data_IF_696869334579
#
_entry.id   IF_696869334579
#
_cell.length_a   1.000
_cell.length_b   1.000
_cell.length_c   1.000
_cell.angle_alpha   90.00
_cell.angle_beta   90.00
_cell.angle_gamma   90.00
#
_symmetry.space_group_name_H-M   'P 1'
#
loop_
_entity.id
_entity.type
_entity.pdbx_description
1 polymer ?
#
# COMPACT_ATOMS: atom_id res chain seq x y z
N UNK A 1 13.38 -14.08 -12.79
CA UNK A 1 13.47 -15.33 -11.68
C UNK A 1 13.64 -14.14 -10.25
N UNK A 2 12.24 -13.48 -9.78
CA UNK A 2 12.64 -11.89 -9.26
C UNK A 2 12.34 -12.52 -7.08
N UNK A 3 12.51 -14.12 -7.39
CA UNK A 3 12.43 -13.93 -5.92
C UNK A 3 13.81 -13.67 -4.86
N UNK A 4 14.78 -13.37 -5.48
CA UNK A 4 16.37 -13.07 -5.23
C UNK A 4 16.28 -11.88 -4.13
N UNK A 5 15.61 -10.87 -3.50
CA UNK A 5 15.68 -9.32 -3.58
C UNK A 5 15.05 -9.20 -1.82
N UNK A 6 14.55 -10.58 -1.29
CA UNK A 6 13.45 -10.69 -0.20
C UNK A 6 14.66 -10.98 0.73
N UNK A 7 15.42 -10.50 1.44
CA UNK A 7 16.67 -11.10 2.60
C UNK A 7 16.07 -11.24 3.78
N UNK A 8 14.82 -11.00 4.25
CA UNK A 8 13.71 -11.70 5.78
C UNK A 8 12.63 -12.56 4.80
N UNK A 9 12.41 -14.09 5.01
CA UNK A 9 11.74 -14.52 5.15
C UNK A 9 10.28 -13.60 5.39
N UNK A 10 10.51 -13.19 6.65
CA UNK A 10 9.32 -12.48 7.16
C UNK A 10 8.70 -11.29 6.51
N UNK A 11 9.37 -10.67 5.28
CA UNK A 11 9.12 -9.17 4.56
C UNK A 11 8.26 -9.92 3.40
N UNK A 12 8.87 -11.14 3.20
CA UNK A 12 7.51 -11.49 1.94
C UNK A 12 6.33 -12.50 1.96
N UNK A 13 6.13 -12.04 3.39
CA UNK A 13 5.03 -12.94 4.19
C UNK A 13 3.47 -11.27 4.04
N UNK A 14 3.94 -10.11 3.67
CA UNK A 14 3.15 -9.02 3.48
C UNK A 14 2.82 -8.90 1.68
N UNK A 15 3.72 -9.72 1.41
CA UNK A 15 2.98 -9.71 -0.47
C UNK A 15 2.10 -11.47 -0.11
N UNK A 16 0.69 -11.02 -0.50
CA UNK A 16 -0.29 -11.82 -1.20
C UNK A 16 -0.59 -12.23 -1.99
N UNK A 17 -0.04 -11.87 -3.11
CA UNK A 17 0.01 -12.63 -4.75
C UNK A 17 -1.27 -11.27 -5.19
N UNK A 18 -1.98 -12.06 -6.22
CA UNK A 18 -2.88 -11.39 -7.06
C UNK A 18 -4.13 -11.79 -6.50
N UNK A 19 -4.98 -10.65 -6.25
CA UNK A 19 -6.38 -10.75 -5.38
C UNK A 19 -7.39 -9.86 -5.83
N UNK A 20 -8.51 -9.73 -5.67
CA UNK A 20 -9.55 -8.96 -5.49
C UNK A 20 -9.26 -7.97 -4.24
N UNK A 21 -9.82 -6.87 -4.54
CA UNK A 21 -9.61 -5.69 -3.12
C UNK A 21 -10.80 -6.17 -2.14
N UNK A 22 -12.25 -6.67 -2.42
CA UNK A 22 -12.98 -7.18 -1.15
C UNK A 22 -12.72 -8.47 -0.82
N UNK A 23 -11.35 -9.92 -1.46
CA UNK A 23 -11.53 -10.40 -0.74
C UNK A 23 -9.70 -10.23 -0.01
N UNK A 24 -9.11 -9.44 -0.57
CA UNK A 24 -8.02 -8.70 0.44
C UNK A 24 -8.63 -8.29 1.74
N UNK A 25 -9.58 -7.29 1.68
CA UNK A 25 -10.43 -7.09 2.65
C UNK A 25 -10.83 -7.32 3.98
N UNK A 26 -10.96 -8.64 3.54
CA UNK A 26 -11.89 -9.43 4.39
C UNK A 26 -10.65 -10.42 5.05
N UNK A 27 -9.61 -10.58 4.88
CA UNK A 27 -8.83 -11.44 5.35
C UNK A 27 -7.66 -10.67 6.28
N UNK A 28 -7.64 -9.25 6.22
CA UNK A 28 -6.98 -8.22 7.06
C UNK A 28 -7.52 -7.82 8.38
N UNK A 29 -6.63 -7.82 9.52
CA UNK A 29 -6.52 -7.27 11.03
C UNK A 29 -6.51 -5.69 11.33
N UNK A 30 -6.75 -5.56 12.16
CA UNK A 30 -6.92 -4.20 12.63
C UNK A 30 -5.15 -3.76 13.06
N UNK A 31 -4.85 -2.81 11.92
CA UNK A 31 -3.20 -2.15 12.40
C UNK A 31 -2.80 -2.86 11.52
N UNK A 32 -3.33 -4.18 10.42
CA UNK A 32 -2.39 -5.26 9.55
C UNK A 32 -2.55 -3.97 8.45
N UNK A 33 -1.12 -4.42 7.37
CA UNK A 33 -1.21 -4.29 5.91
C UNK A 33 -0.74 -5.44 5.19
N UNK A 34 -1.15 -5.47 3.91
CA UNK A 34 -0.15 -6.71 3.09
C UNK A 34 -0.57 -5.80 1.55
N UNK A 35 0.30 -6.26 0.77
CA UNK A 35 0.68 -5.92 -0.27
C UNK A 35 -0.17 -6.81 -1.59
N UNK A 36 -0.68 -6.74 -2.65
CA UNK A 36 -1.28 -6.86 -3.83
C UNK A 36 -1.37 -6.86 -5.12
N UNK A 37 -1.36 -8.36 -5.90
CA UNK A 37 -1.38 -7.27 -7.42
C UNK A 37 -3.23 -7.36 -7.71
N UNK A 38 -3.92 -6.34 -7.37
CA UNK A 38 -5.41 -6.07 -7.38
C UNK A 38 -6.18 -6.41 -8.50
N UNK A 39 -6.49 -7.29 -8.86
CA UNK A 39 -7.36 -8.34 -9.97
C UNK A 39 -9.16 -7.63 -9.73
N UNK A 40 -9.33 -6.58 -11.39
CA UNK A 40 -10.41 -6.36 -11.08
C UNK A 40 -12.09 -7.11 -10.57
N UNK A 41 -12.99 -6.90 -9.82
CA UNK A 41 -13.61 -7.38 -9.18
C UNK A 41 -14.89 -7.68 -10.25
N UNK A 42 -14.91 -7.24 -11.49
CA UNK A 42 -15.92 -7.52 -12.54
C UNK A 42 -15.42 -7.92 -14.05
N UNK A 43 -13.89 -8.29 -14.19
CA UNK A 43 -13.51 -8.55 -15.84
C UNK A 43 -13.36 -10.00 -15.87
N UNK A 44 -14.06 -10.37 -16.99
CA UNK A 44 -13.71 -11.50 -17.50
C UNK A 44 -12.13 -11.80 -17.83
N UNK A 45 -11.50 -10.50 -18.32
CA UNK A 45 -10.42 -10.33 -19.04
C UNK A 45 -9.18 -9.77 -17.64
N UNK A 46 -8.65 -10.76 -17.76
CA UNK A 46 -7.17 -10.22 -16.37
C UNK A 46 -6.26 -9.41 -17.33
N UNK A 47 -6.16 -7.99 -17.57
CA UNK A 47 -5.14 -7.45 -18.30
C UNK A 47 -3.40 -7.86 -17.93
N UNK A 48 -2.92 -7.88 -18.75
CA UNK A 48 -1.26 -8.37 -18.72
C UNK A 48 -0.65 -7.32 -17.48
N UNK A 49 -1.33 -6.39 -16.98
CA UNK A 49 -0.67 -5.15 -16.23
C UNK A 49 -2.10 -5.13 -15.03
N UNK A 50 -1.61 -6.03 -13.44
CA UNK A 50 -2.04 -5.58 -12.78
C UNK A 50 -1.39 -4.78 -11.75
N UNK A 51 -2.40 -3.73 -11.37
CA UNK A 51 -1.42 -2.80 -10.71
C UNK A 51 -1.39 -3.26 -9.09
N UNK A 52 -0.10 -2.85 -7.95
CA UNK A 52 0.11 -3.38 -7.06
C UNK A 52 -0.09 -1.98 -6.34
N UNK A 53 -1.24 -3.09 -5.39
CA UNK A 53 -1.49 -2.21 -3.85
C UNK A 53 -0.90 -2.63 -2.44
N UNK A 54 -0.97 -1.37 -1.69
CA UNK A 54 -0.74 -1.88 -0.26
C UNK A 54 -2.59 -1.45 0.38
N UNK A 55 -3.30 -2.32 0.87
CA UNK A 55 -4.38 -2.30 1.83
C UNK A 55 -3.76 -2.61 3.25
N UNK A 56 -4.74 -1.73 3.95
CA UNK A 56 -4.81 -1.42 4.80
C UNK A 56 -5.80 -1.72 5.74
N UNK A 57 -5.90 -2.48 6.91
CA UNK A 57 -6.70 -1.91 8.02
C UNK A 57 -6.65 -1.00 9.08
N UNK A 58 -7.63 0.10 9.59
CA UNK A 58 -7.04 1.26 10.75
C UNK A 58 -7.68 0.23 11.64
N UNK A 59 -7.34 0.24 12.65
CA UNK A 59 -7.69 0.30 14.37
C UNK A 59 -9.08 0.80 14.72
N UNK A 60 -8.72 2.11 13.88
CA UNK A 60 -10.04 3.10 14.52
C UNK A 60 -11.32 2.87 14.16
N UNK A 61 -11.74 2.63 12.70
CA UNK A 61 -13.02 2.63 12.24
C UNK A 61 -13.62 0.58 11.44
N UNK A 62 -11.98 0.36 11.41
CA UNK A 62 -12.30 -0.99 11.01
C UNK A 62 -12.25 -0.39 9.58
N UNK A 63 -12.12 0.48 8.84
CA UNK A 63 -12.30 0.58 7.42
C UNK A 63 -11.09 0.29 6.52
N UNK A 64 -11.46 -0.50 5.79
CA UNK A 64 -10.02 -1.15 4.71
C UNK A 64 -9.24 0.33 3.67
N UNK A 65 -7.93 0.26 3.80
CA UNK A 65 -7.46 1.48 2.90
C UNK A 65 -7.22 0.72 1.98
N UNK A 66 -6.95 0.97 0.42
CA UNK A 66 -6.21 0.57 -0.28
C UNK A 66 -5.81 1.41 -1.41
N UNK A 67 -4.00 1.40 -0.91
CA UNK A 67 -2.97 2.42 -1.77
C UNK A 67 -2.50 2.52 -2.40
N UNK A 68 -2.13 2.72 -4.01
CA UNK A 68 -1.58 2.29 -4.82
C UNK A 68 -0.19 2.73 -4.74
N UNK A 69 0.91 1.50 -5.42
CA UNK A 69 2.23 1.48 -5.24
C UNK A 69 2.66 2.02 -6.80
N UNK A 70 3.07 3.09 -6.85
CA UNK A 70 3.61 3.33 -8.26
C UNK A 70 5.29 3.49 -7.61
N UNK A 71 5.77 3.06 -8.81
CA UNK A 71 7.30 3.29 -9.85
C UNK A 71 7.17 4.10 -10.37
N UNK A 72 7.95 5.13 -9.98
CA UNK A 72 8.43 6.29 -10.69
C UNK A 72 10.05 6.78 -11.04
N UNK A 73 10.32 7.60 -11.89
CA UNK A 73 11.65 7.63 -12.00
C UNK A 73 12.10 9.28 -10.92
N UNK A 74 13.13 9.47 -10.48
CA UNK A 74 13.61 10.19 -9.77
C UNK A 74 14.30 11.02 -10.87
N UNK A 75 14.02 12.47 -10.87
CA UNK A 75 14.04 13.60 -11.90
C UNK A 75 15.80 14.36 -11.84
N UNK A 76 16.41 13.63 -10.51
CA UNK A 76 17.44 13.90 -10.48
C UNK A 76 18.78 12.52 -10.88
N UNK A 77 18.56 11.37 -10.38
CA UNK A 77 19.21 10.50 -10.62
C UNK A 77 18.69 9.40 -11.37
N UNK A 78 17.62 9.53 -11.98
CA UNK A 78 16.98 8.57 -12.93
C UNK A 78 16.83 7.49 -12.87
N UNK A 79 16.87 6.99 -11.22
CA UNK A 79 16.75 5.50 -11.07
C UNK A 79 14.79 5.70 -10.62
N UNK A 80 14.79 4.12 -10.07
CA UNK A 80 13.07 3.90 -10.15
C UNK A 80 13.12 3.84 -8.50
N UNK A 81 11.92 4.86 -8.30
CA UNK A 81 11.41 4.95 -6.98
C UNK A 81 10.36 4.46 -6.87
N UNK A 82 10.22 4.20 -5.70
CA UNK A 82 8.81 3.33 -4.96
C UNK A 82 8.29 4.25 -4.01
N UNK A 83 6.94 4.65 -4.44
CA UNK A 83 5.68 5.13 -3.06
C UNK A 83 4.19 4.98 -3.43
N UNK A 84 3.92 5.10 -2.09
CA UNK A 84 2.33 5.18 -2.09
C UNK A 84 1.31 5.87 -2.01
N UNK A 85 0.60 6.04 -3.35
CA UNK A 85 -0.16 7.21 -3.72
C UNK A 85 -1.44 7.34 -2.30
N UNK A 86 -1.45 8.06 -1.18
CA UNK A 86 -2.40 8.84 -0.47
C UNK A 86 -1.57 9.67 0.04
N UNK A 87 -0.75 10.86 0.28
CA UNK A 87 -0.62 11.79 0.64
C UNK A 87 0.90 12.33 -0.10
N UNK A 88 1.78 13.34 0.59
CA UNK A 88 3.33 13.49 0.38
C UNK A 88 3.65 12.28 0.95
N UNK A 89 4.01 10.93 0.32
CA UNK A 89 4.37 10.06 1.00
C UNK A 89 5.72 9.87 0.53
N UNK A 90 6.84 8.86 1.19
CA UNK A 90 8.12 8.85 0.93
C UNK A 90 8.59 7.94 0.10
N UNK A 91 9.42 8.16 -1.04
CA UNK A 91 9.67 7.78 -2.06
C UNK A 91 11.31 6.52 -1.68
N UNK A 92 11.26 5.56 -2.30
CA UNK A 92 12.26 4.72 -1.67
C UNK A 92 12.47 4.05 -2.70
N UNK A 93 14.43 3.49 -2.71
CA UNK A 93 14.84 3.13 -3.78
C UNK A 93 14.20 1.35 -4.02
N UNK A 94 13.30 0.98 -3.14
CA UNK A 94 12.98 -0.44 -3.82
C UNK A 94 11.76 -1.20 -2.64
N UNK A 95 10.86 -2.12 -3.46
CA UNK A 95 9.52 -2.08 -2.44
C UNK A 95 10.25 -2.75 -1.36
N UNK A 96 10.94 -3.30 -0.72
CA UNK A 96 11.72 -4.10 0.89
C UNK A 96 11.82 -2.58 1.18
N UNK A 97 12.22 -1.60 1.03
CA UNK A 97 12.65 -0.63 1.92
C UNK A 97 11.42 0.29 2.26
N UNK A 98 10.22 0.34 0.88
CA UNK A 98 8.51 0.71 1.53
C UNK A 98 7.88 -0.15 2.64
N UNK A 99 8.24 -1.44 2.42
CA UNK A 99 7.65 -2.60 3.34
C UNK A 99 8.59 -2.18 4.64
N UNK A 100 9.79 -2.45 4.84
CA UNK A 100 10.24 -2.19 6.06
C UNK A 100 10.16 -0.67 6.67
N UNK A 101 9.81 0.53 6.43
CA UNK A 101 9.69 1.91 6.39
C UNK A 101 8.05 1.39 7.18
N UNK A 102 7.40 1.06 6.28
CA UNK A 102 5.94 0.71 7.27
C UNK A 102 5.86 -0.13 7.82
N UNK A 103 6.46 -1.16 8.45
CA UNK A 103 6.43 -1.73 9.31
C UNK A 103 6.87 -1.61 10.78
N UNK A 104 8.17 -1.09 10.75
CA UNK A 104 8.77 -0.12 12.09
C UNK A 104 8.09 1.13 12.09
N UNK A 105 7.76 1.81 11.37
CA UNK A 105 7.11 3.33 12.14
C UNK A 105 5.61 3.17 11.89
N UNK A 106 5.00 3.82 12.94
CA UNK A 106 3.51 3.83 13.23
C UNK A 106 3.19 5.66 13.69
N UNK A 107 1.96 6.33 13.97
CA UNK A 107 1.65 6.83 13.78
C UNK A 107 0.71 6.91 14.81
N UNK A 108 0.65 7.82 15.95
CA UNK A 108 -0.34 7.71 17.13
C UNK A 108 -1.14 8.77 16.69
N UNK A 109 -2.33 8.47 17.13
CA UNK A 109 -3.62 9.66 16.77
C UNK A 109 -3.81 10.52 18.33
N UNK A 110 -3.24 11.61 18.65
CA UNK A 110 -2.87 12.46 19.58
C UNK A 110 -4.22 12.66 20.61
N UNK A 111 -5.73 12.36 19.57
CA UNK A 111 -6.98 12.19 20.27
C UNK A 111 -7.38 11.21 21.19
N UNK A 112 -7.34 9.94 20.09
CA UNK A 112 -7.31 8.97 20.83
C UNK A 112 -6.12 8.26 21.87
N UNK A 113 -5.17 8.15 21.28
CA UNK A 113 -3.87 7.84 22.15
C UNK A 113 -3.64 6.34 21.07
N UNK A 114 -4.18 5.99 20.08
CA UNK A 114 -4.29 4.76 19.40
C UNK A 114 -3.00 5.11 18.20
N UNK A 115 -2.43 3.63 18.53
CA UNK A 115 -1.08 3.94 17.83
C UNK A 115 -1.72 2.94 16.30
N UNK A 116 -1.40 3.06 15.12
CA UNK A 116 -1.89 2.92 13.59
C UNK A 116 -0.80 2.99 12.72
N UNK A 117 -0.56 2.03 11.27
CA UNK A 117 0.65 2.39 10.58
C UNK A 117 0.43 3.62 9.36
N UNK A 118 -0.67 3.76 9.54
CA UNK A 118 -1.03 5.05 8.85
C UNK A 118 -2.46 5.95 9.23
N UNK A 119 -1.94 7.44 9.08
CA UNK A 119 -2.41 8.18 10.00
C UNK A 119 -3.62 8.76 9.43
N UNK A 120 -4.71 7.82 8.60
CA UNK A 120 -6.06 7.95 8.19
C UNK A 120 -6.81 8.80 8.83
N UNK A 121 -6.64 9.27 10.01
CA UNK A 121 -7.64 10.42 10.56
C UNK A 121 -7.20 11.27 10.59
N UNK A 122 -6.04 12.07 9.67
CA UNK A 122 -5.85 12.96 9.74
C UNK A 122 -6.70 13.89 8.20
N UNK A 123 -7.77 13.05 7.66
CA UNK A 123 -8.27 13.74 6.25
C UNK A 123 -7.49 13.45 5.38
N UNK A 124 -6.19 13.35 4.89
CA UNK A 124 -5.06 13.35 4.10
C UNK A 124 -5.72 12.09 3.30
N UNK A 125 -6.51 11.86 3.15
CA UNK A 125 -6.71 10.40 1.64
C UNK A 125 -7.50 11.30 0.63
N UNK A 126 -6.51 10.99 -0.38
CA UNK A 126 -6.65 12.01 -1.48
C UNK A 126 -8.08 11.01 -2.01
N UNK A 127 -9.52 11.18 -1.96
CA UNK A 127 -10.50 10.21 -2.41
C UNK A 127 -9.95 9.90 -4.04
N UNK A 128 -10.23 8.69 -4.69
CA UNK A 128 -9.78 8.51 -6.05
C UNK A 128 -10.76 9.07 -7.00
N UNK A 129 -11.85 10.19 -6.84
CA UNK A 129 -12.89 10.96 -7.35
C UNK A 129 -12.46 11.81 -7.49
N UNK A 130 -11.36 11.92 -7.22
CA UNK A 130 -10.85 13.95 -7.23
C UNK A 130 -9.84 13.92 -8.72
N UNK A 131 -9.50 12.69 -9.72
CA UNK A 131 -9.34 12.91 -10.43
C UNK A 131 -9.47 12.67 -11.85
N UNK A 132 -10.81 13.18 -12.44
CA UNK A 132 -11.16 13.44 -13.79
C UNK A 132 -10.63 14.83 -14.09
N UNK A 133 -10.39 15.14 -15.15
CA UNK A 133 -9.41 16.78 -15.25
C UNK A 133 -8.53 16.39 -15.11
N UNK A 134 -7.30 16.35 -15.88
CA UNK A 134 -6.72 17.43 -16.62
C UNK A 134 -5.38 16.04 -17.71
#
# INVERSE_FOLDING_TARGET
DDRQFLSDENDIEYYIGPKTASKTAKNLKPSEFRIYYQIPEKSPKVSYKLPLFLAYMSSQNKKVFHFPIVCGKNNRSGENMWSLRYADSATFPSLLALIKYHKTYAYMDPKTGKIDTFPVWKDVIIDEDSFCET
#
